data_IF_398949753325
#
_entry.id   IF_398949753325
#
_cell.length_a   1.000
_cell.length_b   1.000
_cell.length_c   1.000
_cell.angle_alpha   90.00
_cell.angle_beta   90.00
_cell.angle_gamma   90.00
#
_symmetry.space_group_name_H-M   'P 1'
#
loop_
_entity.id
_entity.type
_entity.pdbx_description
1 polymer ?
#
# COMPACT_ATOMS: atom_id res chain seq x y z
N UNK A 1 24.48 10.92 -0.50
CA UNK A 1 23.03 10.76 -0.47
C UNK A 1 22.75 12.04 0.00
N UNK A 2 22.20 13.26 -0.31
CA UNK A 2 21.80 14.39 0.41
C UNK A 2 20.44 14.11 1.21
N UNK A 3 20.74 13.84 3.01
CA UNK A 3 20.08 13.47 3.36
C UNK A 3 18.84 14.76 3.48
N UNK A 4 17.96 14.63 2.98
CA UNK A 4 16.89 16.15 2.63
C UNK A 4 16.02 16.06 3.57
N UNK A 5 16.62 16.45 4.73
CA UNK A 5 15.84 16.32 6.47
C UNK A 5 15.50 17.78 6.49
N UNK A 6 13.52 17.42 6.20
CA UNK A 6 12.56 18.41 6.26
C UNK A 6 12.79 19.21 7.37
N UNK A 7 12.59 20.50 7.36
CA UNK A 7 12.65 21.45 8.33
C UNK A 7 11.69 20.62 9.50
N UNK A 8 11.72 21.08 10.77
CA UNK A 8 10.78 20.45 12.02
C UNK A 8 9.43 21.03 11.94
N UNK A 9 9.19 22.56 10.89
CA UNK A 9 8.40 22.72 10.66
C UNK A 9 7.27 21.53 9.47
N UNK A 10 8.11 21.32 8.84
CA UNK A 10 7.40 20.43 7.80
C UNK A 10 7.43 19.26 8.32
N UNK A 11 7.90 18.79 9.06
CA UNK A 11 7.78 17.60 9.41
C UNK A 11 6.57 17.47 10.54
N UNK A 12 6.20 18.68 11.55
CA UNK A 12 4.91 18.52 12.10
C UNK A 12 3.91 19.10 11.33
N UNK A 13 3.75 19.17 10.09
CA UNK A 13 2.96 19.48 9.38
C UNK A 13 2.38 18.45 8.82
N UNK A 14 3.32 17.69 8.14
CA UNK A 14 3.59 16.21 7.33
C UNK A 14 2.74 15.48 8.34
N UNK A 15 3.00 15.49 9.68
CA UNK A 15 2.73 14.08 10.95
C UNK A 15 0.97 14.61 10.99
N UNK A 16 0.61 16.03 11.26
CA UNK A 16 -0.39 16.67 11.29
C UNK A 16 -1.66 16.05 10.04
N UNK A 17 -1.20 16.30 8.72
CA UNK A 17 -1.93 15.93 7.22
C UNK A 17 -1.97 13.80 8.05
N UNK A 18 -1.16 13.52 8.03
CA UNK A 18 -0.61 12.05 8.05
C UNK A 18 -1.78 11.55 9.24
N UNK A 19 -1.83 12.30 9.97
CA UNK A 19 -2.78 11.65 11.75
C UNK A 19 -4.19 11.71 10.84
N UNK A 20 -4.56 12.87 10.37
CA UNK A 20 -5.97 13.30 9.38
C UNK A 20 -5.83 12.43 8.56
N UNK A 21 -5.50 11.50 7.76
CA UNK A 21 -5.51 10.69 6.60
C UNK A 21 -5.11 9.20 6.36
N UNK A 22 -4.99 9.13 7.92
CA UNK A 22 -4.30 7.88 8.30
C UNK A 22 -4.56 6.37 7.53
N UNK A 23 -6.28 6.61 7.27
CA UNK A 23 -6.30 5.38 6.54
C UNK A 23 -6.19 5.10 5.02
N UNK A 24 -6.06 6.60 4.29
CA UNK A 24 -5.36 6.64 3.16
C UNK A 24 -3.84 6.49 3.04
N UNK A 25 -3.02 6.90 4.04
CA UNK A 25 -1.69 6.48 3.34
C UNK A 25 -1.27 4.78 3.91
N UNK A 26 -2.54 4.52 5.04
CA UNK A 26 -1.76 3.09 5.31
C UNK A 26 -2.23 2.34 4.20
N UNK A 27 -3.40 2.84 3.05
CA UNK A 27 -3.64 2.12 1.68
C UNK A 27 -2.72 2.53 0.43
N UNK A 28 -2.35 3.29 0.56
CA UNK A 28 -1.39 4.08 -0.35
C UNK A 28 0.06 2.64 0.04
N UNK A 29 0.47 2.86 1.42
CA UNK A 29 1.80 1.68 1.43
C UNK A 29 1.58 0.45 1.30
N UNK A 30 0.27 -0.13 1.73
CA UNK A 30 -0.22 -1.57 1.73
C UNK A 30 -0.10 -1.90 0.22
N UNK A 31 -0.62 -0.44 -0.67
CA UNK A 31 -0.81 -1.09 -2.63
C UNK A 31 0.65 -1.28 -2.98
N UNK A 32 1.44 0.12 -1.99
CA UNK A 32 2.85 0.18 -2.72
C UNK A 32 3.52 -1.18 -2.43
N UNK A 33 3.44 -1.82 -1.20
CA UNK A 33 4.42 -2.77 -0.77
C UNK A 33 3.68 -4.31 -1.33
N UNK A 34 2.48 -4.12 -1.90
CA UNK A 34 2.31 -5.09 -2.16
C UNK A 34 2.66 -5.59 -3.63
N UNK A 35 2.87 -4.25 -4.58
CA UNK A 35 3.13 -4.34 -5.89
C UNK A 35 4.55 -4.14 -6.22
N UNK A 36 5.34 -4.01 -4.82
CA UNK A 36 6.89 -4.03 -4.73
C UNK A 36 6.98 -5.77 -4.57
N UNK A 37 6.49 -6.24 -3.68
CA UNK A 37 6.28 -7.92 -3.60
C UNK A 37 5.94 -9.01 -4.70
N UNK A 38 4.65 -8.89 -5.52
CA UNK A 38 4.61 -9.17 -7.15
C UNK A 38 5.89 -9.11 -7.65
N UNK A 39 6.26 -7.35 -7.69
CA UNK A 39 6.76 -7.60 -8.88
C UNK A 39 8.99 -8.50 -8.93
N UNK A 40 8.83 -8.40 -7.52
CA UNK A 40 10.35 -8.27 -7.26
C UNK A 40 11.14 -9.34 -5.96
N UNK A 41 9.86 -9.95 -5.47
CA UNK A 41 9.77 -10.87 -4.33
C UNK A 41 9.51 -12.13 -4.51
N UNK A 42 8.11 -11.88 -4.68
CA UNK A 42 6.77 -13.39 -4.80
C UNK A 42 7.40 -14.09 -5.75
N UNK A 43 7.79 -15.55 -5.18
CA UNK A 43 8.26 -16.73 -6.28
C UNK A 43 6.74 -17.39 -6.78
N UNK A 44 6.89 -18.29 -7.64
CA UNK A 44 5.92 -18.74 -8.66
C UNK A 44 4.92 -19.44 -8.00
N UNK A 45 4.64 -19.63 -6.46
CA UNK A 45 3.31 -20.12 -5.66
C UNK A 45 2.95 -19.30 -5.21
N UNK A 46 3.76 -18.31 -4.81
CA UNK A 46 3.24 -17.20 -3.98
C UNK A 46 1.99 -16.28 -5.39
N UNK A 47 2.35 -16.14 -6.52
CA UNK A 47 1.65 -15.42 -7.23
C UNK A 47 0.20 -16.29 -7.55
N UNK A 48 0.86 -17.48 -7.89
CA UNK A 48 -0.44 -18.65 -7.58
C UNK A 48 -1.61 -18.45 -6.59
N UNK A 49 -1.39 -18.17 -5.41
CA UNK A 49 -2.26 -17.93 -3.81
C UNK A 49 -2.92 -16.62 -4.29
N UNK A 50 -1.32 -15.77 -4.96
CA UNK A 50 -2.51 -14.17 -4.95
C UNK A 50 -3.34 -14.11 -5.78
N UNK A 51 -3.03 -14.79 -7.10
CA UNK A 51 -4.33 -14.99 -8.02
C UNK A 51 -5.76 -15.25 -7.66
N UNK A 52 -5.17 -16.23 -6.82
CA UNK A 52 -6.92 -16.75 -6.13
C UNK A 52 -7.31 -16.06 -5.59
N UNK A 53 -6.68 -15.75 -4.53
CA UNK A 53 -7.22 -13.91 -3.20
C UNK A 53 -7.60 -13.48 -4.37
N UNK A 54 -7.19 -12.56 -5.50
CA UNK A 54 -7.52 -11.57 -6.04
C UNK A 54 -8.87 -12.30 -6.62
N UNK A 55 -9.16 -13.33 -7.14
CA UNK A 55 -10.07 -13.54 -7.98
C UNK A 55 -11.24 -14.07 -6.79
N UNK A 56 -11.39 -14.26 -5.60
CA UNK A 56 -11.93 -14.30 -4.56
C UNK A 56 -12.81 -12.85 -3.96
N UNK A 57 -11.28 -12.00 -4.39
CA UNK A 57 -12.02 -10.63 -4.28
C UNK A 57 -12.88 -9.82 -4.88
N UNK A 58 -12.68 -10.17 -5.80
CA UNK A 58 -13.09 -9.64 -7.42
C UNK A 58 -14.47 -9.77 -7.47
N UNK A 59 -14.96 -11.24 -7.07
CA UNK A 59 -16.37 -11.84 -7.15
C UNK A 59 -16.96 -11.86 -6.09
N UNK A 60 -16.40 -11.02 -4.82
CA UNK A 60 -17.63 -10.72 -4.10
C UNK A 60 -17.41 -9.22 -3.89
N UNK A 61 -16.73 -8.73 -5.05
CA UNK A 61 -17.51 -6.71 -4.95
C UNK A 61 -18.30 -6.69 -6.23
N UNK A 62 -18.13 -7.85 -6.80
CA UNK A 62 -19.42 -7.90 -8.33
C UNK A 62 -20.52 -8.40 -7.99
N UNK A 63 -20.64 -9.38 -6.89
CA UNK A 63 -21.48 -9.83 -6.33
C UNK A 63 -22.41 -8.59 -5.69
N UNK A 64 -21.75 -7.31 -4.87
CA UNK A 64 -22.13 -6.56 -4.18
C UNK A 64 -22.59 -5.13 -5.32
N UNK A 65 -22.54 -5.35 -6.65
CA UNK A 65 -22.69 -4.83 -7.28
C UNK A 65 -24.47 -4.99 -8.13
#
# INVERSE_FOLDING_TARGET
>A
MAKNEYTEARARANKKWDEKHKERTRYLGARSSARSFIRTKATLDDLQELRELINQREAALNEQQ
#
